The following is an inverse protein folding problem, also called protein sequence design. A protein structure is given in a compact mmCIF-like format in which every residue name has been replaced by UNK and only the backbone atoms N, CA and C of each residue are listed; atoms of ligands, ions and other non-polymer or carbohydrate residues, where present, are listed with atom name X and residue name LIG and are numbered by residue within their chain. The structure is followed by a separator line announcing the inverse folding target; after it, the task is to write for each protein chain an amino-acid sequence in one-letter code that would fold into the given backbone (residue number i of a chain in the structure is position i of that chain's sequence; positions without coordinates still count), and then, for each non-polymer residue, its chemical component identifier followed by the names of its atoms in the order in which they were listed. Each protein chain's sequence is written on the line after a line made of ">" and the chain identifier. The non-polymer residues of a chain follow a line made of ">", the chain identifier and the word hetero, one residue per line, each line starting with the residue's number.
data_IF_849804257776
#
_entry.id   IF_849804257776
#
_cell.length_a   1.000
_cell.length_b   1.000
_cell.length_c   1.000
_cell.angle_alpha   90.00
_cell.angle_beta   90.00
_cell.angle_gamma   90.00
#
_symmetry.space_group_name_H-M   'P 1'
#
loop_
_entity.id
_entity.type
_entity.pdbx_description
1 polymer ?
#
# COMPACT_ATOMS: atom_id res chain seq x y z
N UNK A 1 8.81 20.54 6.35
CA UNK A 1 8.39 19.26 5.73
C UNK A 1 7.81 19.60 4.59
N UNK A 2 8.45 19.12 3.47
CA UNK A 2 7.44 19.17 2.23
C UNK A 2 6.26 17.81 2.61
N UNK A 3 4.96 18.51 3.04
CA UNK A 3 3.75 17.80 2.72
C UNK A 3 3.37 17.65 1.46
N UNK A 4 3.46 16.87 0.59
CA UNK A 4 2.97 16.69 -1.39
C UNK A 4 3.54 16.81 -2.08
N UNK A 5 2.37 16.44 -2.88
CA UNK A 5 3.21 16.52 -4.63
C UNK A 5 3.93 18.43 -4.80
N UNK A 6 5.11 18.40 -5.13
CA UNK A 6 5.99 19.65 -5.41
C UNK A 6 6.43 19.92 -6.59
N UNK A 7 6.10 18.59 -7.70
CA UNK A 7 6.74 18.89 -9.02
C UNK A 7 6.06 17.66 -9.96
N UNK A 8 6.05 17.83 -10.76
CA UNK A 8 5.68 17.32 -11.75
C UNK A 8 6.44 17.22 -13.10
N UNK A 9 6.65 16.01 -13.78
CA UNK A 9 7.56 16.13 -14.96
C UNK A 9 6.79 15.40 -15.97
N UNK A 10 6.86 15.95 -17.57
CA UNK A 10 6.41 15.68 -19.06
C UNK A 10 7.28 15.79 -19.44
N UNK A 11 7.99 13.86 -19.96
CA UNK A 11 9.12 13.75 -20.73
C UNK A 11 10.44 14.54 -20.27
N UNK A 12 10.76 14.81 -18.80
CA UNK A 12 11.66 15.74 -17.93
C UNK A 12 11.57 17.01 -18.30
N UNK A 13 10.77 17.46 -18.79
CA UNK A 13 9.80 18.81 -18.65
C UNK A 13 9.40 19.09 -17.49
N UNK A 14 9.58 20.34 -16.56
CA UNK A 14 8.58 20.64 -15.66
C UNK A 14 7.04 21.07 -15.96
N UNK A 15 6.27 20.93 -15.65
CA UNK A 15 4.65 20.85 -15.97
C UNK A 15 4.02 21.90 -14.78
N UNK A 16 3.61 23.09 -15.06
CA UNK A 16 2.96 23.52 -14.61
C UNK A 16 1.10 23.47 -14.42
N UNK A 17 0.84 23.27 -15.24
CA UNK A 17 -0.79 22.75 -15.35
C UNK A 17 -1.29 21.33 -14.61
N UNK A 18 -1.00 21.56 -13.72
CA UNK A 18 -1.48 20.28 -12.75
C UNK A 18 -2.43 20.66 -11.25
N UNK A 19 -3.51 19.78 -11.77
CA UNK A 19 -4.27 20.02 -10.32
C UNK A 19 -4.22 18.60 -9.00
N UNK A 20 -3.54 19.23 -7.96
CA UNK A 20 -4.05 18.49 -7.41
C UNK A 20 -5.47 18.55 -6.31
N UNK A 21 -6.38 17.55 -5.91
CA UNK A 21 -7.43 17.22 -5.33
C UNK A 21 -7.33 16.16 -4.41
N UNK A 22 -7.20 16.64 -3.31
CA UNK A 22 -6.31 15.78 -2.00
C UNK A 22 -5.34 14.54 -2.67
N UNK A 23 -5.97 13.38 -3.04
CA UNK A 23 -5.03 12.03 -3.74
C UNK A 23 -5.72 11.50 -4.95
N UNK A 24 -6.08 12.79 -5.71
CA UNK A 24 -6.23 12.84 -7.12
C UNK A 24 -5.48 13.94 -7.86
N UNK A 25 -4.71 13.24 -8.98
CA UNK A 25 -3.71 14.59 -9.48
C UNK A 25 -4.06 14.61 -10.89
N UNK A 26 -4.13 15.51 -11.43
CA UNK A 26 -4.84 15.60 -12.70
C UNK A 26 -3.74 16.36 -13.65
N UNK A 27 -3.21 15.56 -15.13
CA UNK A 27 -2.27 16.46 -15.35
C UNK A 27 -2.38 15.91 -16.83
N UNK A 28 -2.62 17.21 -17.36
CA UNK A 28 -2.91 17.61 -18.76
C UNK A 28 -1.56 17.62 -19.64
N UNK A 29 -1.37 16.77 -20.53
CA UNK A 29 0.02 16.48 -21.21
C UNK A 29 -0.60 16.52 -22.27
N UNK A 30 0.44 17.15 -23.45
CA UNK A 30 0.27 16.57 -25.44
C UNK A 30 0.03 15.08 -25.41
N UNK A 31 -0.63 15.50 -26.91
CA UNK A 31 -0.67 13.90 -27.16
C UNK A 31 0.53 13.79 -27.57
N UNK A 32 1.23 12.75 -27.39
CA UNK A 32 2.75 12.05 -28.03
C UNK A 32 3.58 11.69 -26.80
N UNK A 33 2.95 12.78 -25.46
CA UNK A 33 4.09 12.21 -24.20
C UNK A 33 4.18 10.72 -23.71
N UNK A 34 5.42 10.45 -23.40
CA UNK A 34 6.08 9.18 -23.19
C UNK A 34 5.96 8.73 -21.63
N UNK A 35 6.70 9.56 -21.31
CA UNK A 35 6.63 9.92 -19.18
C UNK A 35 6.01 10.59 -18.85
N UNK A 36 5.62 10.34 -17.59
CA UNK A 36 4.82 10.99 -16.80
C UNK A 36 5.69 10.55 -15.36
N UNK A 37 6.35 11.95 -14.76
CA UNK A 37 7.38 12.08 -13.29
C UNK A 37 6.64 12.40 -12.22
N UNK A 38 5.37 12.11 -11.21
CA UNK A 38 5.11 12.67 -9.91
C UNK A 38 6.72 12.38 -8.87
N UNK A 39 6.88 13.81 -8.57
CA UNK A 39 7.93 13.95 -7.14
C UNK A 39 7.46 14.25 -6.10
N UNK A 40 7.55 13.92 -4.85
CA UNK A 40 7.24 14.41 -3.58
C UNK A 40 6.02 13.60 -3.08
N UNK A 41 5.80 12.69 -3.88
CA UNK A 41 4.76 11.60 -3.48
C UNK A 41 5.44 10.44 -2.45
N UNK A 42 4.76 10.45 -1.12
CA UNK A 42 5.70 9.09 -0.44
C UNK A 42 4.43 7.86 -0.73
N UNK A 43 4.64 6.83 -1.21
CA UNK A 43 3.93 5.18 -1.13
C UNK A 43 4.01 4.71 0.27
N UNK A 44 2.67 5.51 0.71
CA UNK A 44 2.42 4.19 1.80
C UNK A 44 2.36 3.05 1.73
N UNK A 45 2.97 2.02 1.47
CA UNK A 45 2.87 0.45 1.56
C UNK A 45 1.61 0.22 2.04
N UNK A 46 0.74 -0.59 1.52
CA UNK A 46 -0.65 -0.98 2.39
C UNK A 46 -0.14 -2.12 3.11
N UNK A 47 1.46 -2.82 2.61
CA UNK A 47 1.40 -3.90 2.75
C UNK A 47 1.71 -4.27 4.51
N UNK A 48 2.04 -3.34 5.42
CA UNK A 48 1.94 -3.12 6.36
C UNK A 48 0.48 -3.79 6.95
N UNK A 49 -0.82 -3.20 6.70
CA UNK A 49 -1.90 -3.52 6.95
C UNK A 49 -2.17 -4.79 6.43
N UNK A 50 -1.80 -5.13 4.89
CA UNK A 50 -2.33 -7.06 4.80
C UNK A 50 -1.26 -7.37 5.54
N UNK A 51 0.01 -7.21 5.91
CA UNK A 51 0.89 -8.59 6.54
C UNK A 51 0.62 -8.32 7.94
N UNK A 52 -0.13 -7.61 8.86
CA UNK A 52 -0.29 -7.72 10.06
C UNK A 52 -1.68 -8.28 10.28
N UNK A 53 -2.60 -8.32 9.00
CA UNK A 53 -4.09 -8.86 9.01
C UNK A 53 -3.21 -10.75 9.13
N UNK A 54 -2.87 -10.93 7.83
CA UNK A 54 -2.29 -12.12 7.77
C UNK A 54 -1.53 -12.88 9.41
N UNK A 55 -0.64 -11.81 9.72
CA UNK A 55 -0.06 -12.47 11.38
C UNK A 55 -0.98 -12.78 12.00
N UNK A 56 -2.07 -11.89 12.06
CA UNK A 56 -2.98 -12.09 13.18
C UNK A 56 -3.99 -13.21 12.97
N UNK A 57 -4.39 -13.47 11.75
CA UNK A 57 -5.02 -14.93 11.16
C UNK A 57 -4.47 -16.12 11.79
N UNK A 58 -3.14 -15.91 11.64
CA UNK A 58 -1.95 -17.24 11.71
C UNK A 58 -2.02 -17.56 13.15
N UNK A 59 -1.49 -16.11 14.30
CA UNK A 59 -1.50 -16.74 15.33
C UNK A 59 -3.05 -17.18 15.92
N UNK A 60 -3.98 -16.46 15.76
CA UNK A 60 -5.16 -17.45 16.26
C UNK A 60 -5.43 -18.56 15.95
N UNK A 61 -5.19 -18.98 14.19
CA UNK A 61 -5.07 -20.33 14.01
C UNK A 61 -4.54 -21.22 14.74
N UNK A 62 -3.56 -21.01 15.15
CA UNK A 62 -2.04 -21.81 15.56
C UNK A 62 -2.92 -21.89 16.92
N UNK A 63 -3.19 -20.77 17.46
CA UNK A 63 -3.98 -21.01 18.91
C UNK A 63 -5.25 -22.29 19.06
N UNK A 64 -5.79 -22.12 18.17
CA UNK A 64 -7.64 -22.55 18.30
C UNK A 64 -6.66 -24.24 17.99
N UNK A 65 -6.04 -24.45 17.04
CA UNK A 65 -6.02 -26.10 16.45
C UNK A 65 -5.13 -26.61 17.84
N UNK A 66 -4.02 -26.09 18.42
CA UNK A 66 -3.14 -26.22 19.81
C UNK A 66 -4.20 -26.30 20.83
N UNK A 67 -5.04 -25.68 20.70
CA UNK A 67 -5.82 -26.21 21.64
C UNK A 67 -7.13 -26.96 21.71
N UNK A 68 -7.53 -27.23 20.75
CA UNK A 68 -7.74 -28.44 20.12
C UNK A 68 -7.69 -29.90 20.45
N UNK A 69 -5.80 -29.79 20.30
CA UNK A 69 -5.15 -30.66 20.21
C UNK A 69 -5.10 -31.41 21.36
N UNK A 70 -4.39 -30.62 22.45
CA UNK A 70 -4.19 -30.78 23.56
C UNK A 70 -5.39 -31.84 24.71
N UNK A 71 -7.19 -31.72 24.10
CA UNK A 71 -8.10 -31.97 24.94
C UNK A 71 -8.23 -33.02 24.29
N UNK A 72 -7.94 -34.12 22.72
CA UNK A 72 -8.68 -34.86 22.27
C UNK A 72 -7.70 -35.96 22.40
N UNK A 73 -6.56 -36.01 23.16
CA UNK A 73 -5.49 -37.10 23.40
C UNK A 73 -5.58 -37.59 24.37
N UNK A 74 -7.36 -38.05 24.73
CA UNK A 74 -7.40 -39.10 25.84
C UNK A 74 -7.12 -40.62 25.23
N UNK A 75 -6.05 -40.96 25.75
CA UNK A 75 -6.35 -42.70 24.77
C UNK A 75 -6.69 -43.29 25.78
N UNK A 76 -7.93 -43.85 25.09
CA UNK A 76 -8.93 -45.40 25.54
C UNK A 76 -7.84 -46.15 25.29
N UNK A 77 -7.66 -46.94 26.86
CA UNK A 77 -7.10 -48.46 26.07
C UNK A 77 -7.97 -49.41 25.28
#
# INVERSE_FOLDING_TARGET
>A
VLDGIFMVLVDGEEWDDVEIVANKVTVKFLAGAEKIEIIGTYVIPEFGTIAAMILAVAIISIIAISAKSRLSIIPRY
#
